data_IF_986317907988
#
_entry.id   IF_986317907988
#
_cell.length_a   1.000
_cell.length_b   1.000
_cell.length_c   1.000
_cell.angle_alpha   90.00
_cell.angle_beta   90.00
_cell.angle_gamma   90.00
#
_symmetry.space_group_name_H-M   'P 1'
#
loop_
_entity.id
_entity.type
_entity.pdbx_description
1 polymer ?
#
# COMPACT_ATOMS: atom_id res chain seq x y z
N UNK A 1 -29.06 15.05 26.23
CA UNK A 1 -28.70 13.70 26.13
C UNK A 1 -29.05 12.99 27.01
N UNK A 2 -29.44 12.11 25.71
CA UNK A 2 -30.53 10.97 26.14
C UNK A 2 -29.82 9.76 26.87
N UNK A 3 -29.89 9.45 28.38
CA UNK A 3 -28.91 8.43 28.76
C UNK A 3 -29.45 7.33 28.44
N UNK A 4 -28.96 6.33 28.04
CA UNK A 4 -28.00 4.76 27.50
C UNK A 4 -29.17 4.34 28.10
N UNK A 5 -30.14 3.15 28.03
CA UNK A 5 -31.19 2.37 28.88
C UNK A 5 -30.30 0.91 28.85
N UNK A 6 -29.98 1.01 30.61
CA UNK A 6 -29.55 -0.64 30.86
C UNK A 6 -30.96 -1.72 30.65
N UNK A 7 -30.57 -3.19 30.03
CA UNK A 7 -31.66 -4.16 30.23
C UNK A 7 -31.27 -5.24 30.07
N UNK A 8 -31.62 -6.32 30.59
CA UNK A 8 -31.11 -7.29 31.32
C UNK A 8 -30.34 -8.25 30.13
N UNK A 9 -29.92 -9.71 29.93
CA UNK A 9 -29.18 -10.46 28.82
C UNK A 9 -31.07 -11.23 28.57
N UNK A 10 -31.94 -11.38 29.34
CA UNK A 10 -33.12 -12.32 29.15
C UNK A 10 -33.42 -11.41 28.34
N UNK A 11 -33.58 -10.05 28.06
CA UNK A 11 -34.26 -9.46 27.19
C UNK A 11 -33.60 -9.94 25.63
N UNK A 12 -32.27 -10.00 25.17
CA UNK A 12 -31.29 -9.84 24.43
C UNK A 12 -31.48 -11.65 23.94
N UNK A 13 -31.70 -12.91 24.69
CA UNK A 13 -32.43 -14.32 24.29
C UNK A 13 -33.57 -14.24 23.34
N UNK A 14 -34.69 -13.02 23.27
CA UNK A 14 -35.84 -13.08 22.37
C UNK A 14 -35.21 -12.60 21.23
N UNK A 15 -34.32 -11.55 21.30
CA UNK A 15 -34.21 -10.46 19.73
C UNK A 15 -32.39 -10.65 20.09
N UNK A 16 -32.26 -11.65 19.73
CA UNK A 16 -30.46 -11.08 19.71
C UNK A 16 -29.99 -10.92 18.33
N UNK A 17 -31.12 -10.58 17.37
CA UNK A 17 -30.04 -9.30 16.08
C UNK A 17 -30.41 -8.33 16.60
N UNK A 18 -31.02 -7.86 17.05
CA UNK A 18 -31.05 -6.44 18.09
C UNK A 18 -29.75 -5.89 18.85
N UNK A 19 -29.04 -6.87 19.20
CA UNK A 19 -28.25 -6.82 20.51
C UNK A 19 -26.75 -7.31 19.65
N UNK A 20 -26.58 -7.50 18.69
CA UNK A 20 -25.22 -8.01 17.57
C UNK A 20 -25.45 -7.18 16.61
N UNK A 21 -24.14 -6.60 16.46
CA UNK A 21 -23.85 -5.71 14.88
C UNK A 21 -23.07 -5.92 15.11
N UNK A 22 -22.49 -5.88 13.35
CA UNK A 22 -21.01 -5.77 12.76
C UNK A 22 -19.76 -4.70 13.19
N UNK A 23 -19.17 -5.10 13.56
CA UNK A 23 -17.97 -4.24 13.99
C UNK A 23 -17.71 -3.22 12.87
N UNK A 24 -17.63 -3.90 11.99
CA UNK A 24 -17.40 -3.30 10.56
C UNK A 24 -18.00 -2.13 10.48
N UNK A 25 -19.59 -2.35 10.27
CA UNK A 25 -20.61 -1.44 10.37
C UNK A 25 -20.52 -0.53 11.61
N UNK A 26 -19.87 -0.85 12.19
CA UNK A 26 -20.33 0.22 13.58
C UNK A 26 -19.23 0.93 14.06
N UNK A 27 -18.25 0.56 13.14
CA UNK A 27 -16.95 1.29 13.25
C UNK A 27 -16.78 2.82 12.18
N UNK A 28 -16.94 3.57 12.32
CA UNK A 28 -17.02 4.66 11.48
C UNK A 28 -15.65 5.78 11.92
N UNK A 29 -15.13 5.77 10.27
CA UNK A 29 -13.54 6.67 10.80
C UNK A 29 -14.09 8.04 9.61
N UNK A 30 -12.96 9.13 10.62
CA UNK A 30 -12.98 10.57 9.96
C UNK A 30 -12.27 10.89 10.03
N UNK A 31 -11.53 11.56 8.67
CA UNK A 31 -10.50 12.86 9.29
C UNK A 31 -11.39 14.18 8.46
N UNK A 32 -11.24 15.23 9.72
CA UNK A 32 -11.60 16.21 10.29
C UNK A 32 -10.66 17.82 9.55
N UNK A 33 -11.58 17.99 8.98
CA UNK A 33 -10.63 19.54 8.40
C UNK A 33 -11.65 20.62 8.62
N UNK A 34 -10.80 22.14 8.61
CA UNK A 34 -12.12 23.50 8.72
C UNK A 34 -13.51 23.09 8.17
N UNK A 35 -13.16 22.62 6.49
CA UNK A 35 -14.33 22.98 5.81
C UNK A 35 -15.45 21.20 6.19
N UNK A 36 -15.05 20.63 6.77
CA UNK A 36 -15.60 19.13 6.65
C UNK A 36 -15.19 18.23 7.00
N UNK A 37 -16.01 17.07 7.45
CA UNK A 37 -15.72 15.65 8.39
C UNK A 37 -15.70 14.70 7.31
N UNK A 38 -14.64 14.28 6.54
CA UNK A 38 -14.74 12.86 5.19
C UNK A 38 -14.61 11.86 6.12
N UNK A 39 -16.02 11.32 5.53
CA UNK A 39 -15.82 9.55 6.83
C UNK A 39 -15.52 8.35 5.61
N UNK A 40 -15.57 7.57 6.23
CA UNK A 40 -14.87 6.14 5.40
C UNK A 40 -15.13 4.90 6.34
N UNK A 41 -14.96 3.86 5.83
CA UNK A 41 -15.01 2.79 6.74
C UNK A 41 -13.85 1.72 6.58
N UNK A 42 -13.50 1.09 8.33
CA UNK A 42 -12.39 0.04 7.98
C UNK A 42 -12.95 -1.35 6.87
N UNK A 43 -11.54 -1.98 6.27
CA UNK A 43 -11.56 -3.15 5.02
C UNK A 43 -12.13 -3.87 6.72
N UNK A 44 -10.99 -3.96 7.83
CA UNK A 44 -11.05 -5.12 8.43
C UNK A 44 -11.84 -4.53 10.37
N UNK A 45 -12.16 -5.52 10.99
CA UNK A 45 -11.86 -5.28 12.21
C UNK A 45 -11.61 -6.31 13.31
N UNK A 46 -11.58 -7.36 12.50
CA UNK A 46 -11.21 -8.48 13.47
C UNK A 46 -9.87 -8.49 14.50
N UNK A 47 -8.52 -7.67 14.08
CA UNK A 47 -7.39 -7.59 15.20
C UNK A 47 -7.92 -6.87 16.37
N UNK A 48 -8.97 -6.01 16.08
CA UNK A 48 -9.28 -5.26 17.80
C UNK A 48 -10.50 -5.86 17.93
N UNK A 49 -11.88 -6.74 17.49
CA UNK A 49 -13.35 -7.26 17.67
C UNK A 49 -13.04 -8.83 17.49
N UNK A 50 -12.18 -9.61 17.06
CA UNK A 50 -12.06 -10.83 16.88
C UNK A 50 -12.20 -11.05 15.75
N UNK A 51 -12.36 -12.50 15.18
CA UNK A 51 -12.54 -12.92 13.68
C UNK A 51 -14.13 -12.95 13.47
N UNK A 52 -14.93 -13.02 14.20
CA UNK A 52 -16.30 -12.38 14.00
C UNK A 52 -16.39 -11.37 13.22
N UNK A 53 -16.15 -10.72 13.56
CA UNK A 53 -16.17 -9.22 13.37
C UNK A 53 -17.53 -8.79 13.66
N UNK A 54 -18.10 -8.97 15.07
CA UNK A 54 -19.31 -8.49 15.49
C UNK A 54 -18.74 -8.27 16.84
N UNK A 55 -19.56 -7.46 17.29
CA UNK A 55 -20.21 -6.75 18.95
C UNK A 55 -21.62 -6.98 19.48
N UNK A 56 -21.44 -7.52 20.59
CA UNK A 56 -22.48 -8.01 21.19
C UNK A 56 -23.09 -7.42 22.53
N UNK A 57 -23.98 -6.90 23.08
CA UNK A 57 -24.72 -6.44 23.78
C UNK A 57 -24.77 -4.99 23.82
N UNK A 58 -24.77 -4.45 22.80
CA UNK A 58 -25.16 -2.84 22.25
C UNK A 58 -26.21 -3.16 21.35
N UNK A 59 -27.20 -1.76 21.64
CA UNK A 59 -28.69 -1.84 20.47
C UNK A 59 -28.25 -0.10 19.92
N UNK A 60 -27.83 -0.01 18.26
CA UNK A 60 -28.02 1.13 17.71
C UNK A 60 -26.66 1.84 18.25
N UNK A 61 -25.61 0.40 18.22
CA UNK A 61 -24.35 0.64 18.57
C UNK A 61 -23.57 2.07 17.20
N UNK A 62 -23.21 2.42 17.60
CA UNK A 62 -21.91 3.68 16.32
C UNK A 62 -20.63 4.01 17.08
N UNK A 63 -19.50 3.94 16.87
CA UNK A 63 -18.07 3.65 17.52
C UNK A 63 -17.79 4.78 16.50
N UNK A 64 -17.19 6.32 16.72
CA UNK A 64 -17.12 7.41 15.92
C UNK A 64 -15.40 7.60 16.50
N UNK A 65 -14.62 7.49 15.58
CA UNK A 65 -13.43 7.89 15.31
C UNK A 65 -12.85 8.68 14.56
N UNK A 66 -12.33 9.68 15.41
CA UNK A 66 -11.90 10.83 13.95
C UNK A 66 -9.95 11.45 14.48
N UNK A 67 -10.06 11.84 13.30
CA UNK A 67 -8.77 12.24 13.15
C UNK A 67 -8.60 14.03 12.38
N UNK A 68 -7.49 14.87 13.46
CA UNK A 68 -7.16 16.15 12.65
C UNK A 68 -6.42 15.80 11.42
N UNK A 69 -6.80 16.38 9.86
CA UNK A 69 -6.23 15.76 8.73
C UNK A 69 -4.63 16.46 9.12
N UNK A 70 -4.06 17.16 9.55
CA UNK A 70 -3.05 17.87 9.34
C UNK A 70 -1.82 17.14 10.69
N UNK A 71 -2.32 16.74 11.94
CA UNK A 71 -1.75 15.93 13.02
C UNK A 71 -1.96 14.56 13.20
N UNK A 72 -3.18 14.39 12.93
CA UNK A 72 -3.90 13.10 12.43
C UNK A 72 -4.10 12.79 14.38
N UNK A 73 -4.24 14.13 15.15
CA UNK A 73 -4.89 13.96 16.50
C UNK A 73 -5.91 13.30 16.66
N UNK A 74 -6.41 11.96 17.34
CA UNK A 74 -7.57 11.11 17.18
C UNK A 74 -8.32 11.58 18.10
N UNK A 75 -9.75 10.96 18.22
CA UNK A 75 -10.94 11.58 18.87
C UNK A 75 -11.78 10.35 18.91
N UNK A 76 -11.97 9.58 19.74
CA UNK A 76 -13.20 8.11 20.09
C UNK A 76 -14.59 9.14 20.55
N UNK A 77 -15.82 9.07 20.08
CA UNK A 77 -16.50 8.99 20.91
C UNK A 77 -17.45 7.07 20.08
N UNK A 78 -18.29 6.69 21.03
CA UNK A 78 -19.02 5.44 21.18
C UNK A 78 -20.92 6.09 21.56
N UNK A 79 -21.84 5.54 20.79
CA UNK A 79 -22.96 5.90 21.11
C UNK A 79 -23.88 4.42 20.73
N UNK A 80 -24.49 4.96 21.76
CA UNK A 80 -25.38 3.23 21.71
C UNK A 80 -27.08 3.76 22.70
N UNK A 81 -27.99 3.17 21.80
CA UNK A 81 -29.82 3.55 22.88
C UNK A 81 -29.45 2.70 23.92
N UNK A 82 -29.38 1.39 23.68
CA UNK A 82 -29.30 0.49 25.06
C UNK A 82 -27.78 -0.29 25.22
N UNK A 83 -27.60 -0.68 26.42
CA UNK A 83 -26.23 -1.94 26.80
C UNK A 83 -26.80 -3.31 27.42
N UNK A 84 -26.77 -4.21 27.00
CA UNK A 84 -27.58 -5.11 28.50
C UNK A 84 -26.14 -4.96 29.43
N UNK A 85 -26.49 -5.79 30.54
CA UNK A 85 -25.93 -6.16 31.88
C UNK A 85 -26.13 -7.58 31.81
N UNK A 86 -24.71 -8.13 33.06
CA UNK A 86 -24.89 -9.35 33.43
C UNK A 86 -24.63 -10.28 32.50
N UNK A 87 -24.08 -9.77 31.51
CA UNK A 87 -23.32 -10.93 30.37
C UNK A 87 -22.04 -10.24 30.59
N UNK A 88 -20.90 -12.14 30.97
CA UNK A 88 -19.51 -11.36 30.57
C UNK A 88 -18.87 -11.71 28.90
N UNK A 89 -19.95 -12.36 28.14
CA UNK A 89 -19.54 -11.65 26.72
C UNK A 89 -19.48 -10.40 26.27
N UNK A 90 -20.34 -9.52 27.08
CA UNK A 90 -20.33 -8.13 26.83
C UNK A 90 -18.72 -6.96 26.91
N UNK A 91 -18.11 -6.71 25.94
CA UNK A 91 -17.08 -5.84 25.99
C UNK A 91 -17.20 -4.60 26.61
N UNK A 92 -16.03 -3.87 26.60
CA UNK A 92 -15.72 -2.58 27.22
C UNK A 92 -15.74 -2.21 25.53
N UNK A 93 -15.91 -1.53 24.92
CA UNK A 93 -15.44 -1.40 23.53
C UNK A 93 -14.48 -0.12 23.56
N UNK A 94 -14.57 0.77 24.60
CA UNK A 94 -13.69 1.56 25.22
C UNK A 94 -12.26 1.16 25.43
N UNK A 95 -12.36 0.07 26.57
CA UNK A 95 -11.45 -0.34 26.88
C UNK A 95 -10.48 -1.16 25.70
N UNK A 96 -10.95 -1.90 24.88
CA UNK A 96 -10.99 -2.60 24.04
C UNK A 96 -10.26 -1.74 22.65
N UNK A 97 -10.78 -0.43 22.26
CA UNK A 97 -10.14 0.13 21.38
C UNK A 97 -8.68 0.93 21.67
N UNK A 98 -9.02 1.44 23.38
CA UNK A 98 -7.58 1.88 23.58
C UNK A 98 -6.61 1.04 23.84
N UNK A 99 -6.79 0.09 23.79
CA UNK A 99 -5.65 -0.67 23.20
C UNK A 99 -4.47 -0.14 22.10
N UNK A 100 -5.12 0.23 21.22
CA UNK A 100 -4.88 0.33 19.82
C UNK A 100 -4.29 1.97 19.46
N UNK A 101 -5.02 2.89 20.39
CA UNK A 101 -4.92 4.42 20.26
C UNK A 101 -3.72 4.65 21.31
N UNK A 102 -3.21 6.05 20.82
CA UNK A 102 -2.05 6.13 21.69
C UNK A 102 -2.87 6.75 22.87
N UNK A 103 -2.51 7.14 24.24
CA UNK A 103 -3.05 7.03 25.27
C UNK A 103 -3.46 8.31 25.98
N UNK A 104 -3.07 9.18 25.51
CA UNK A 104 -3.83 10.61 25.03
C UNK A 104 -4.89 10.93 24.43
N UNK A 105 -5.35 9.66 24.07
CA UNK A 105 -6.70 9.76 23.17
C UNK A 105 -7.80 10.59 23.51
N UNK A 106 -8.60 11.26 23.23
CA UNK A 106 -9.77 11.82 24.04
C UNK A 106 -10.80 11.47 23.81
N UNK A 107 -11.93 11.51 24.72
CA UNK A 107 -12.66 10.49 24.25
C UNK A 107 -14.37 11.43 24.85
N UNK A 108 -15.13 11.45 24.02
CA UNK A 108 -16.40 11.86 23.93
C UNK A 108 -16.42 13.26 24.35
N UNK A 109 -15.12 14.26 24.41
CA UNK A 109 -15.08 15.72 25.04
C UNK A 109 -14.04 16.36 23.66
N UNK A 110 -15.56 16.62 22.60
CA UNK A 110 -15.09 17.12 21.22
C UNK A 110 -14.99 18.71 21.29
N UNK A 111 -14.73 19.09 22.48
CA UNK A 111 -14.22 20.24 22.66
C UNK A 111 -13.37 20.43 23.02
N UNK A 112 -13.09 19.71 24.28
CA UNK A 112 -11.21 19.43 24.70
C UNK A 112 -10.45 18.92 23.47
N UNK A 113 -10.60 18.30 21.97
CA UNK A 113 -10.72 17.81 21.07
C UNK A 113 -9.70 18.77 20.27
N UNK A 114 -10.81 20.00 20.19
CA UNK A 114 -10.83 21.18 18.84
C UNK A 114 -9.82 21.61 19.84
N UNK A 115 -10.00 21.91 20.77
CA UNK A 115 -9.12 23.07 21.56
C UNK A 115 -7.24 22.33 21.65
N UNK A 116 -7.59 20.98 21.93
CA UNK A 116 -6.18 20.58 22.04
C UNK A 116 -5.38 20.43 20.70
N UNK A 117 -5.72 20.13 19.75
CA UNK A 117 -5.47 20.49 18.25
C UNK A 117 -4.81 21.92 18.03
N UNK A 118 -5.61 22.95 18.08
CA UNK A 118 -5.24 24.61 18.32
C UNK A 118 -4.47 24.71 19.67
N UNK A 119 -4.06 23.87 20.07
CA UNK A 119 -3.26 24.20 21.49
C UNK A 119 -1.43 23.46 21.14
N UNK A 120 -1.65 22.62 19.85
CA UNK A 120 -0.70 21.61 19.49
C UNK A 120 -0.14 22.64 18.28
N UNK A 121 -1.23 22.78 17.40
CA UNK A 121 -0.40 23.73 16.28
C UNK A 121 -0.15 25.46 16.65
N UNK A 122 -0.74 26.04 17.65
CA UNK A 122 -0.53 27.10 18.39
C UNK A 122 1.00 27.05 19.12
N UNK A 123 1.74 25.98 19.74
CA UNK A 123 2.80 25.83 19.99
C UNK A 123 3.96 25.18 18.99
N UNK A 124 3.57 25.55 17.49
CA UNK A 124 4.25 25.49 16.62
C UNK A 124 4.62 24.31 15.96
N UNK A 125 3.36 23.37 15.99
CA UNK A 125 3.69 21.83 15.58
C UNK A 125 3.93 21.58 14.37
N UNK A 126 5.01 20.95 13.53
CA UNK A 126 5.69 20.65 12.70
C UNK A 126 5.46 19.70 12.09
N UNK A 127 5.55 18.85 10.78
CA UNK A 127 5.60 17.55 10.13
C UNK A 127 6.82 17.62 10.87
N UNK A 128 6.92 16.16 11.29
CA UNK A 128 8.18 15.98 11.73
C UNK A 128 9.09 15.19 11.13
N UNK A 129 9.78 15.52 10.94
CA UNK A 129 10.58 14.81 9.41
C UNK A 129 11.27 15.88 8.69
N UNK A 130 11.72 15.21 7.73
CA UNK A 130 12.31 15.85 6.37
C UNK A 130 11.50 15.30 4.84
N UNK A 131 11.33 16.83 4.38
CA UNK A 131 10.99 16.89 3.26
C UNK A 131 12.01 16.09 2.08
N UNK A 132 11.24 15.17 1.20
CA UNK A 132 12.16 14.38 0.91
C UNK A 132 11.64 14.50 -0.82
N UNK A 133 10.43 14.52 -1.18
CA UNK A 133 9.96 14.69 -2.52
C UNK A 133 8.84 15.29 -2.51
N UNK A 134 8.27 16.33 -3.64
CA UNK A 134 7.16 16.99 -3.75
C UNK A 134 6.77 16.62 -5.68
N UNK A 135 5.63 16.45 -5.69
CA UNK A 135 4.93 16.27 -6.76
C UNK A 135 3.74 17.04 -6.96
N UNK A 136 2.67 17.34 -8.31
CA UNK A 136 1.49 17.73 -8.53
C UNK A 136 0.58 16.85 -9.70
N UNK A 137 -0.71 16.63 -9.17
CA UNK A 137 -1.58 15.93 -9.62
C UNK A 137 -3.05 16.37 -9.56
N UNK A 138 -4.05 16.70 -10.43
CA UNK A 138 -4.89 17.13 -10.73
C UNK A 138 -4.81 18.06 -10.01
N UNK A 139 -4.21 19.41 -10.34
CA UNK A 139 -4.29 20.65 -9.70
C UNK A 139 -4.12 20.88 -8.04
N UNK A 140 -3.10 19.96 -7.46
CA UNK A 140 -3.13 19.94 -6.14
C UNK A 140 -1.77 19.40 -6.36
N UNK A 141 -1.00 19.68 -5.21
CA UNK A 141 0.37 19.67 -4.47
C UNK A 141 0.36 18.93 -3.63
N UNK A 142 1.65 18.41 -3.18
CA UNK A 142 1.86 16.85 -2.78
C UNK A 142 2.99 16.97 -2.20
N UNK A 143 3.58 16.51 -0.52
CA UNK A 143 4.35 16.63 -0.22
C UNK A 143 4.84 15.03 0.55
N UNK A 144 5.73 14.60 -0.10
CA UNK A 144 6.63 13.35 1.12
C UNK A 144 7.23 13.44 1.97
N UNK A 145 6.98 13.44 2.97
CA UNK A 145 8.00 13.50 4.32
C UNK A 145 9.11 11.87 5.43
N UNK A 146 10.36 11.91 4.95
CA UNK A 146 10.15 10.84 5.80
C UNK A 146 10.24 11.06 7.26
N UNK A 147 9.78 10.91 7.85
CA UNK A 147 9.43 10.82 9.46
C UNK A 147 10.45 10.70 10.44
N UNK A 148 10.92 11.29 11.36
CA UNK A 148 12.39 10.91 12.40
C UNK A 148 11.51 10.21 13.49
N UNK A 149 11.39 8.74 13.54
CA UNK A 149 10.92 8.03 14.90
C UNK A 149 11.57 8.38 15.53
N UNK A 150 12.94 8.75 15.71
CA UNK A 150 13.83 8.80 16.72
C UNK A 150 13.06 10.34 17.74
N UNK A 151 12.45 10.63 17.47
CA UNK A 151 11.92 12.68 17.87
C UNK A 151 10.14 11.74 18.30
N UNK A 152 10.42 12.70 19.56
CA UNK A 152 9.16 12.42 20.26
C UNK A 152 7.71 12.70 19.05
N UNK A 153 7.96 13.94 18.59
CA UNK A 153 7.15 14.67 17.56
C UNK A 153 6.62 12.85 16.70
N UNK A 154 7.69 12.70 16.46
CA UNK A 154 7.84 11.50 15.36
C UNK A 154 7.06 10.13 15.62
N UNK A 155 7.58 9.68 16.86
CA UNK A 155 7.18 8.45 17.51
C UNK A 155 5.41 8.75 17.28
N UNK A 156 5.09 9.93 18.41
CA UNK A 156 3.56 10.73 18.76
C UNK A 156 2.88 10.20 16.92
N UNK A 157 3.12 10.74 16.02
CA UNK A 157 2.58 10.88 14.85
C UNK A 157 2.40 9.50 14.37
N UNK A 158 3.71 8.49 14.48
CA UNK A 158 3.40 6.98 14.04
C UNK A 158 2.37 6.43 14.96
N UNK A 159 2.43 6.95 15.76
CA UNK A 159 1.28 6.10 17.07
C UNK A 159 -0.02 6.53 16.94
N UNK A 160 -0.61 7.62 16.15
CA UNK A 160 -1.70 7.98 15.55
C UNK A 160 -2.01 7.21 14.09
N UNK A 161 -1.33 7.19 13.64
CA UNK A 161 -1.23 6.19 12.33
C UNK A 161 -1.53 5.24 12.30
N UNK A 162 -0.83 4.36 13.31
CA UNK A 162 -0.53 2.81 13.09
C UNK A 162 -2.01 2.19 13.58
N UNK A 163 -3.07 2.61 14.08
CA UNK A 163 -4.50 1.58 13.74
C UNK A 163 -4.89 1.61 12.22
N UNK A 164 -4.40 2.54 11.61
CA UNK A 164 -5.05 1.92 10.32
C UNK A 164 -4.10 0.72 9.47
N UNK A 165 -3.41 0.28 9.97
CA UNK A 165 -2.24 -0.45 9.31
C UNK A 165 -3.63 -2.35 9.90
N UNK A 166 -4.14 -2.11 11.01
CA UNK A 166 -5.00 -2.98 11.30
C UNK A 166 -6.07 -3.22 10.55
N UNK A 167 -6.78 -1.90 10.21
CA UNK A 167 -8.54 -1.52 9.66
C UNK A 167 -8.32 -1.63 8.32
N UNK A 168 -7.26 -1.47 7.67
CA UNK A 168 -6.63 -1.77 6.27
C UNK A 168 -5.97 -2.89 5.61
N UNK A 169 -4.57 -3.10 6.14
CA UNK A 169 -4.17 -4.42 5.79
C UNK A 169 -4.34 -5.54 6.56
N UNK A 170 -4.58 -6.62 5.61
CA UNK A 170 -5.02 -8.18 5.83
C UNK A 170 -3.88 -9.04 6.84
N UNK A 171 -4.16 -8.92 8.21
CA UNK A 171 -3.03 -9.63 8.70
C UNK A 171 -2.07 -8.71 9.45
N UNK A 172 -2.29 -7.64 9.24
CA UNK A 172 -1.40 -6.38 9.25
C UNK A 172 -0.96 -6.41 10.75
N UNK A 173 -0.03 -5.68 11.43
CA UNK A 173 0.75 -5.73 13.14
C UNK A 173 1.70 -4.21 12.93
N UNK A 174 1.07 -4.08 14.26
CA UNK A 174 2.49 -2.84 14.34
C UNK A 174 3.55 -3.21 14.34
N UNK A 175 4.60 -2.31 14.38
CA UNK A 175 5.81 -2.18 13.84
C UNK A 175 6.46 -2.12 15.14
N UNK A 176 7.63 -2.10 15.52
CA UNK A 176 8.39 -1.64 16.28
C UNK A 176 9.23 -0.30 15.96
N UNK A 177 8.77 1.00 16.35
CA UNK A 177 8.83 1.48 15.82
C UNK A 177 10.38 2.28 16.63
N UNK A 178 10.75 1.87 17.50
CA UNK A 178 11.87 1.82 18.22
C UNK A 178 13.64 1.61 17.46
N UNK A 179 12.94 0.65 16.59
CA UNK A 179 13.85 -0.22 15.72
C UNK A 179 14.36 0.80 14.89
N UNK A 180 15.86 1.23 14.94
CA UNK A 180 16.12 2.00 14.17
C UNK A 180 16.34 2.19 11.90
N UNK A 181 15.79 0.64 12.37
CA UNK A 181 15.97 0.15 10.44
C UNK A 181 14.70 0.10 9.97
N UNK A 182 13.22 0.67 10.94
CA UNK A 182 12.35 0.89 10.63
C UNK A 182 12.39 2.36 9.91
N UNK A 183 11.52 2.77 9.38
CA UNK A 183 11.39 3.95 8.16
C UNK A 183 10.12 4.40 8.08
N UNK A 184 9.65 5.58 8.53
CA UNK A 184 8.03 5.98 8.25
C UNK A 184 8.52 7.45 7.04
N UNK A 185 7.32 6.94 6.13
CA UNK A 185 7.11 7.99 5.23
C UNK A 185 5.38 8.44 5.18
N UNK A 186 5.18 9.88 4.96
CA UNK A 186 3.98 10.23 4.73
C UNK A 186 4.10 11.26 3.78
N UNK A 187 3.10 11.02 3.13
CA UNK A 187 2.24 11.70 1.81
C UNK A 187 1.48 12.74 2.42
N UNK A 188 1.49 14.06 2.38
CA UNK A 188 0.62 15.27 2.50
C UNK A 188 0.35 15.97 1.30
N UNK A 189 -1.12 16.13 1.12
CA UNK A 189 -1.78 17.20 0.38
C UNK A 189 -1.48 18.91 0.62
N UNK A 190 -0.92 19.73 0.26
CA UNK A 190 -1.16 20.78 0.19
C UNK A 190 -1.87 21.52 0.59
N UNK A 191 -2.37 22.48 1.28
CA UNK A 191 -3.62 23.31 0.88
C UNK A 191 -3.38 24.83 0.79
N UNK A 192 -3.51 24.87 -0.31
CA UNK A 192 -3.01 26.01 -1.43
C UNK A 192 -3.96 27.45 -1.56
N UNK A 193 -5.03 27.06 -0.56
CA UNK A 193 -6.28 27.84 -0.37
C UNK A 193 -6.29 28.95 1.01
N UNK A 194 -5.57 28.28 1.64
CA UNK A 194 -5.32 28.98 3.45
C UNK A 194 -4.42 29.80 3.04
N UNK A 195 -4.26 31.12 3.21
CA UNK A 195 -3.35 32.12 3.23
C UNK A 195 -2.83 32.60 4.51
N UNK A 196 -3.37 31.92 5.76
CA UNK A 196 -2.76 32.47 6.89
C UNK A 196 -2.31 30.27 7.77
N UNK A 197 -2.53 29.29 7.15
CA UNK A 197 -2.00 28.27 8.03
C UNK A 197 -1.63 27.59 6.99
N UNK A 198 -0.13 27.01 6.67
CA UNK A 198 0.06 26.39 5.78
C UNK A 198 0.00 24.51 6.12
N UNK A 199 -1.20 24.64 6.63
CA UNK A 199 -1.77 22.92 7.12
C UNK A 199 -1.74 22.29 5.87
N UNK A 200 -1.18 21.08 5.94
CA UNK A 200 -0.98 19.93 5.04
C UNK A 200 -2.09 18.90 5.33
N UNK A 201 -2.31 18.01 4.23
CA UNK A 201 -3.28 17.16 4.94
C UNK A 201 -3.08 15.89 4.89
N UNK A 202 -2.57 14.92 5.76
CA UNK A 202 -2.19 13.36 5.34
C UNK A 202 -3.11 12.96 4.70
N UNK A 203 -2.74 12.01 3.49
CA UNK A 203 -3.52 11.21 2.46
C UNK A 203 -2.90 9.86 2.83
N UNK A 204 -2.11 9.79 3.44
CA UNK A 204 -1.01 8.71 3.33
C UNK A 204 0.14 8.21 3.74
N UNK A 205 0.17 6.83 4.15
CA UNK A 205 1.66 6.57 4.68
C UNK A 205 1.86 5.40 4.27
N UNK A 206 3.50 5.00 4.85
CA UNK A 206 4.29 3.67 4.03
C UNK A 206 5.43 3.40 5.27
N UNK A 207 5.56 2.16 5.61
CA UNK A 207 6.51 2.04 6.58
C UNK A 207 7.13 0.94 5.77
N UNK A 208 9.13 1.30 5.67
CA UNK A 208 9.90 0.71 5.07
C UNK A 208 10.74 0.21 5.91
N UNK A 209 11.55 -1.05 6.01
CA UNK A 209 12.05 -1.68 6.61
C UNK A 209 13.99 -1.86 6.10
N UNK A 210 14.91 -1.66 6.91
CA UNK A 210 16.13 -1.34 5.72
C UNK A 210 16.86 -2.85 6.56
N UNK A 211 17.02 -3.99 5.54
CA UNK A 211 18.23 -4.93 6.36
C UNK A 211 19.20 -5.80 5.49
N UNK A 212 19.82 -5.76 6.14
CA UNK A 212 21.10 -6.26 5.23
C UNK A 212 20.91 -7.66 4.60
N UNK A 213 21.80 -7.46 3.42
CA UNK A 213 21.56 -8.81 2.67
C UNK A 213 22.65 -9.46 3.23
N UNK A 214 23.08 -10.64 3.49
CA UNK A 214 23.78 -11.74 3.80
C UNK A 214 24.60 -11.98 2.36
N UNK A 215 25.71 -11.81 1.92
CA UNK A 215 26.56 -11.58 0.75
C UNK A 215 26.84 -13.01 0.53
N UNK A 216 26.82 -13.96 1.52
CA UNK A 216 27.48 -15.15 1.76
C UNK A 216 28.70 -15.27 2.17
N UNK A 217 29.27 -16.26 2.81
CA UNK A 217 30.69 -16.90 3.97
C UNK A 217 31.61 -16.48 3.70
N UNK A 218 31.74 -16.46 1.81
CA UNK A 218 33.07 -16.16 1.05
C UNK A 218 33.18 -14.60 1.05
N UNK A 219 32.31 -13.75 0.79
CA UNK A 219 32.50 -12.67 0.92
C UNK A 219 32.04 -11.65 2.08
N UNK A 220 31.81 -12.24 3.05
CA UNK A 220 31.13 -11.87 4.50
C UNK A 220 32.45 -10.59 5.09
N UNK A 221 33.66 -10.77 4.82
CA UNK A 221 34.15 -9.77 5.42
C UNK A 221 35.05 -9.00 4.26
N UNK A 222 35.03 -9.19 3.10
CA UNK A 222 35.05 -8.88 1.98
C UNK A 222 34.27 -7.74 1.34
N UNK A 223 32.90 -7.30 1.49
CA UNK A 223 32.14 -6.85 1.08
C UNK A 223 31.57 -5.48 1.77
N UNK A 224 31.31 -4.56 1.18
CA UNK A 224 30.53 -3.55 1.83
C UNK A 224 29.09 -3.97 2.06
N UNK A 225 28.39 -3.34 2.96
CA UNK A 225 26.72 -3.90 3.54
C UNK A 225 25.88 -3.20 1.96
N UNK A 226 25.61 -4.41 1.77
CA UNK A 226 24.64 -4.09 0.74
C UNK A 226 22.85 -4.03 1.56
N UNK A 227 22.16 -3.08 1.42
CA UNK A 227 20.96 -3.22 1.59
C UNK A 227 19.69 -3.51 0.98
N UNK A 228 17.99 -3.61 1.81
CA UNK A 228 17.60 -3.97 0.85
C UNK A 228 16.80 -3.15 1.65
N UNK A 229 15.85 -2.78 0.88
CA UNK A 229 13.98 -2.10 1.49
C UNK A 229 13.30 -3.05 1.16
N UNK A 230 12.51 -3.31 2.20
CA UNK A 230 11.39 -3.93 2.75
C UNK A 230 9.88 -3.28 2.72
N UNK A 231 9.56 -3.18 1.82
CA UNK A 231 7.98 -2.34 1.94
C UNK A 231 6.85 -3.26 2.79
N UNK A 232 6.52 -2.62 4.28
CA UNK A 232 6.05 -3.59 5.04
C UNK A 232 4.48 -3.10 5.17
N UNK A 233 4.64 -1.85 5.32
CA UNK A 233 2.56 -1.19 4.95
C UNK A 233 2.73 -0.21 4.78
N UNK A 234 1.79 -0.49 3.61
CA UNK A 234 1.05 0.64 2.52
C UNK A 234 -0.20 1.22 2.47
N UNK A 235 -0.27 2.45 2.92
CA UNK A 235 -1.87 2.95 2.97
C UNK A 235 -2.20 4.77 2.58
N UNK A 236 -3.03 4.25 1.51
CA UNK A 236 -3.80 5.90 0.73
C UNK A 236 -4.86 5.82 1.59
N UNK A 237 -5.40 6.77 2.05
CA UNK A 237 -6.44 6.80 2.49
C UNK A 237 -7.71 6.82 1.93
N UNK A 238 -8.97 6.12 2.20
CA UNK A 238 -9.79 5.39 1.38
C UNK A 238 -10.58 7.10 0.93
N UNK A 239 -10.57 7.94 1.29
CA UNK A 239 -10.98 9.42 0.06
C UNK A 239 -10.55 9.72 -0.61
N UNK A 240 -9.02 9.22 -0.55
CA UNK A 240 -7.86 9.76 -1.52
C UNK A 240 -7.53 8.94 -2.61
N UNK A 241 -8.17 7.48 -2.47
CA UNK A 241 -7.86 6.43 -3.46
C UNK A 241 -8.82 6.66 -4.94
N UNK A 242 -8.05 5.82 -6.16
CA UNK A 242 -8.84 6.09 -7.44
C UNK A 242 -8.33 7.15 -8.01
N UNK A 243 -7.28 8.21 -7.49
CA UNK A 243 -6.75 9.09 -8.58
C UNK A 243 -5.27 9.31 -8.42
N UNK A 244 -4.88 7.78 -8.24
CA UNK A 244 -3.56 7.85 -8.69
C UNK A 244 -2.40 7.79 -7.79
N UNK A 245 -2.87 8.67 -6.93
CA UNK A 245 -1.86 9.41 -6.04
C UNK A 245 -0.81 7.79 -5.24
N UNK A 246 -1.19 7.13 -4.92
CA UNK A 246 -0.76 5.47 -4.27
C UNK A 246 0.72 5.03 -5.31
N UNK A 247 0.31 5.21 -6.39
CA UNK A 247 1.28 4.67 -7.65
C UNK A 247 2.20 5.92 -7.56
N UNK A 248 1.89 7.54 -7.84
CA UNK A 248 2.93 8.63 -7.51
C UNK A 248 3.95 8.17 -6.40
N UNK A 249 3.02 8.10 -5.32
CA UNK A 249 3.95 7.60 -3.95
C UNK A 249 4.94 7.15 -4.20
N UNK A 250 4.49 6.08 -4.59
CA UNK A 250 5.54 4.23 -4.66
C UNK A 250 6.32 4.67 -5.50
N UNK A 251 6.35 5.17 -6.82
CA UNK A 251 7.26 5.95 -7.58
C UNK A 251 8.04 7.00 -7.53
N UNK A 252 7.52 8.01 -6.69
CA UNK A 252 8.30 8.90 -5.62
C UNK A 252 9.64 8.16 -5.05
N UNK A 253 9.70 7.33 -4.22
CA UNK A 253 10.18 6.48 -2.78
C UNK A 253 10.96 5.76 -3.45
N UNK A 254 10.43 5.10 -5.00
CA UNK A 254 11.15 3.85 -5.39
C UNK A 254 12.64 4.74 -6.45
N UNK A 255 12.32 5.74 -6.95
CA UNK A 255 13.30 6.83 -7.47
C UNK A 255 14.49 7.11 -6.47
N UNK A 256 14.07 7.82 -5.72
CA UNK A 256 14.99 8.01 -4.53
C UNK A 256 15.69 6.90 -3.91
N UNK A 257 15.50 5.47 -3.95
CA UNK A 257 16.02 4.34 -3.06
C UNK A 257 16.51 3.92 -4.70
N UNK A 258 16.50 3.72 -5.93
CA UNK A 258 17.01 3.93 -6.92
C UNK A 258 18.58 4.28 -7.22
N UNK A 259 18.25 5.99 -6.21
CA UNK A 259 19.66 6.92 -6.12
C UNK A 259 20.54 6.30 -5.65
N UNK A 260 20.43 5.39 -4.36
CA UNK A 260 20.72 5.32 -3.12
C UNK A 260 22.20 4.16 -3.46
N UNK A 261 22.91 3.98 -3.69
CA UNK A 261 24.41 2.96 -3.75
C UNK A 261 24.61 1.78 -2.94
N UNK A 262 23.92 2.16 -1.81
CA UNK A 262 23.81 1.21 -0.72
C UNK A 262 22.50 0.34 -1.00
N UNK A 263 21.56 0.78 -1.58
CA UNK A 263 20.62 0.11 -1.60
C UNK A 263 21.16 -0.71 -2.71
N UNK A 264 20.26 -2.75 -2.97
CA UNK A 264 20.50 -2.92 -4.31
C UNK A 264 19.10 -3.74 -4.21
N UNK A 265 18.08 -3.82 -3.94
CA UNK A 265 17.19 -3.95 -3.87
C UNK A 265 15.77 -3.45 -3.35
N UNK A 266 14.56 -3.81 -3.72
CA UNK A 266 13.49 -2.76 -3.16
C UNK A 266 12.52 -4.28 -3.42
N UNK A 267 11.87 -4.57 -2.15
CA UNK A 267 10.97 -5.72 -2.15
C UNK A 267 9.44 -5.22 -1.49
N UNK A 268 8.52 -6.09 -1.23
CA UNK A 268 7.43 -6.21 -0.65
C UNK A 268 7.15 -7.25 0.07
N UNK A 269 7.03 -6.78 1.33
CA UNK A 269 6.01 -8.05 2.08
C UNK A 269 4.53 -8.33 2.30
N UNK A 270 4.66 -9.52 1.88
CA UNK A 270 3.06 -9.98 1.23
C UNK A 270 1.69 -9.13 0.08
N UNK A 271 2.31 -8.52 -0.43
CA UNK A 271 1.29 -7.70 -1.17
C UNK A 271 0.14 -8.13 -1.76
N UNK A 272 -1.11 -7.14 -1.02
CA UNK A 272 -2.43 -7.66 -2.05
C UNK A 272 -2.36 -7.68 -3.17
N UNK A 273 -3.44 -7.91 -3.90
CA UNK A 273 -3.71 -7.69 -5.48
C UNK A 273 -3.88 -6.17 -5.93
N UNK A 274 -4.80 -5.59 -5.20
CA UNK A 274 -4.37 -4.07 -5.45
C UNK A 274 -2.95 -3.08 -5.72
N UNK A 275 -2.08 -3.68 -4.33
CA UNK A 275 -0.85 -3.43 -4.59
C UNK A 275 0.14 -3.67 -5.72
N UNK A 276 -0.05 -4.95 -5.82
CA UNK A 276 0.10 -5.52 -7.02
C UNK A 276 0.28 -4.83 -8.25
N UNK A 277 -1.00 -4.72 -8.39
CA UNK A 277 -1.45 -3.82 -9.16
C UNK A 277 -0.92 -2.41 -9.82
N UNK A 278 -1.01 -1.78 -8.32
CA UNK A 278 -0.17 -0.62 -8.29
C UNK A 278 1.35 -0.43 -8.69
N UNK A 279 1.70 -1.62 -7.98
CA UNK A 279 3.18 -1.84 -8.39
C UNK A 279 3.51 -2.22 -9.53
N UNK A 280 3.04 -2.81 -10.53
CA UNK A 280 3.38 -3.33 -11.53
C UNK A 280 2.70 -2.12 -12.62
N UNK A 281 2.07 -1.67 -12.64
CA UNK A 281 1.54 -0.57 -13.48
C UNK A 281 2.65 0.83 -13.21
N UNK A 282 3.32 1.07 -12.06
CA UNK A 282 4.07 1.69 -11.72
C UNK A 282 5.53 1.50 -12.27
N UNK A 283 5.77 0.69 -12.16
CA UNK A 283 7.39 -0.15 -12.70
C UNK A 283 7.10 -0.42 -13.84
N UNK A 284 6.09 -0.64 -14.87
CA UNK A 284 5.93 -0.54 -16.90
C UNK A 284 5.95 0.86 -16.80
N UNK A 285 5.61 1.82 -16.04
CA UNK A 285 5.91 3.31 -16.52
C UNK A 285 7.02 3.59 -16.25
N UNK A 286 7.65 3.57 -15.36
CA UNK A 286 9.19 3.83 -14.87
C UNK A 286 10.05 3.31 -15.74
N UNK A 287 9.91 1.57 -16.12
CA UNK A 287 10.98 1.12 -17.14
C UNK A 287 10.72 1.88 -18.37
N UNK A 288 9.41 2.45 -19.05
CA UNK A 288 9.29 3.16 -20.27
C UNK A 288 10.05 4.38 -20.27
N UNK A 289 10.69 4.75 -19.64
CA UNK A 289 11.10 5.96 -19.45
C UNK A 289 12.82 5.72 -19.07
N UNK A 290 13.24 4.27 -18.61
CA UNK A 290 14.33 4.48 -18.08
C UNK A 290 15.50 3.93 -19.47
N UNK A 291 16.59 4.56 -19.30
CA UNK A 291 17.63 3.78 -20.53
C UNK A 291 18.12 2.63 -19.87
N UNK A 292 18.24 2.69 -18.41
CA UNK A 292 19.09 1.04 -18.37
C UNK A 292 17.88 0.01 -18.88
N UNK A 293 16.63 0.21 -19.32
CA UNK A 293 15.81 -1.62 -19.45
C UNK A 293 15.82 -1.19 -20.79
N UNK A 294 16.21 -2.29 -21.41
CA UNK A 294 15.97 -2.84 -23.37
C UNK A 294 14.65 -3.73 -23.20
N UNK A 295 13.97 -2.83 -24.17
CA UNK A 295 12.58 -3.60 -24.43
C UNK A 295 13.14 -5.08 -25.31
N UNK A 296 13.78 -4.59 -25.87
CA UNK A 296 14.12 -5.74 -27.60
C UNK A 296 14.40 -7.15 -27.21
N UNK A 297 15.20 -6.67 -25.79
CA UNK A 297 16.06 -8.05 -25.08
C UNK A 297 14.88 -8.98 -24.43
N UNK A 298 13.50 -8.22 -24.15
CA UNK A 298 12.46 -9.12 -23.29
C UNK A 298 12.08 -10.40 -24.79
N UNK A 299 12.26 -11.32 -24.81
CA UNK A 299 11.99 -12.14 -25.43
C UNK A 299 11.76 -13.38 -24.94
N UNK A 300 10.97 -14.62 -25.38
CA UNK A 300 10.48 -15.51 -24.80
C UNK A 300 11.87 -16.36 -24.57
N UNK A 301 12.97 -16.03 -25.21
CA UNK A 301 14.16 -16.84 -24.66
C UNK A 301 15.35 -15.85 -24.20
N UNK A 302 14.71 -14.96 -23.10
CA UNK A 302 15.52 -13.90 -22.65
C UNK A 302 17.02 -14.83 -22.24
N UNK A 303 18.25 -13.84 -22.48
CA UNK A 303 19.40 -14.47 -21.81
C UNK A 303 19.10 -14.18 -20.15
N UNK A 304 19.57 -15.11 -19.45
CA UNK A 304 19.73 -15.56 -18.08
C UNK A 304 20.60 -13.87 -17.59
N UNK A 305 21.82 -13.77 -18.07
CA UNK A 305 22.73 -13.29 -17.86
C UNK A 305 22.13 -11.44 -17.66
N UNK A 306 21.79 -11.27 -18.42
CA UNK A 306 20.94 -10.22 -18.98
C UNK A 306 19.44 -9.36 -18.06
N UNK A 307 18.70 -10.84 -17.32
CA UNK A 307 18.01 -10.86 -16.57
C UNK A 307 18.75 -10.42 -15.60
N UNK A 308 19.66 -10.77 -14.60
CA UNK A 308 20.50 -10.81 -13.60
C UNK A 308 20.91 -9.34 -13.82
N UNK A 309 21.67 -8.95 -14.33
CA UNK A 309 21.84 -7.67 -13.98
C UNK A 309 21.50 -6.89 -14.58
N UNK A 310 20.16 -6.95 -15.28
CA UNK A 310 19.39 -5.62 -15.71
C UNK A 310 18.13 -5.53 -14.32
N UNK A 311 17.66 -6.61 -13.81
CA UNK A 311 17.53 -6.56 -12.47
C UNK A 311 18.09 -5.72 -11.02
N UNK A 312 19.53 -6.14 -11.38
CA UNK A 312 19.62 -5.35 -10.12
C UNK A 312 20.13 -3.50 -10.40
N UNK A 313 20.46 -3.75 -11.67
CA UNK A 313 20.56 -2.26 -12.39
C UNK A 313 19.30 -1.28 -11.76
N UNK A 314 18.06 -1.60 -12.35
CA UNK A 314 16.70 -1.44 -12.05
C UNK A 314 16.52 -1.73 -10.20
N UNK A 315 16.70 -2.67 -9.19
CA UNK A 315 16.90 -2.97 -7.97
C UNK A 315 15.87 -3.53 -7.79
N UNK A 316 14.78 -4.33 -8.45
CA UNK A 316 13.74 -5.00 -8.36
C UNK A 316 14.28 -6.37 -8.02
N UNK A 317 13.14 -7.09 -6.97
CA UNK A 317 13.67 -8.35 -6.77
C UNK A 317 12.99 -9.50 -8.01
N UNK A 318 13.43 -10.87 -7.64
CA UNK A 318 12.89 -11.67 -8.89
C UNK A 318 11.29 -11.95 -9.21
N UNK A 319 11.01 -11.89 -8.11
CA UNK A 319 9.38 -12.01 -8.13
C UNK A 319 8.59 -11.03 -9.58
N UNK A 320 8.70 -9.68 -8.97
CA UNK A 320 8.34 -8.41 -9.75
C UNK A 320 9.07 -8.48 -11.06
N UNK A 321 10.23 -8.89 -10.95
CA UNK A 321 11.19 -8.33 -12.12
C UNK A 321 10.34 -9.56 -13.30
N UNK A 322 10.12 -10.76 -12.66
CA UNK A 322 9.72 -11.93 -13.69
C UNK A 322 8.41 -11.91 -14.08
N UNK A 323 7.47 -10.98 -13.66
CA UNK A 323 6.49 -10.56 -13.36
C UNK A 323 6.47 -9.59 -14.78
N UNK A 324 7.22 -8.19 -14.44
CA UNK A 324 6.93 -7.42 -15.68
C UNK A 324 7.50 -7.63 -16.87
N UNK A 325 8.42 -8.66 -16.85
CA UNK A 325 8.77 -9.43 -18.33
C UNK A 325 7.88 -10.33 -19.10
N UNK A 326 6.94 -10.67 -17.88
CA UNK A 326 5.35 -11.81 -18.50
C UNK A 326 4.62 -10.72 -18.95
N UNK A 327 4.24 -9.53 -18.44
CA UNK A 327 3.39 -8.69 -19.32
C UNK A 327 3.74 -7.71 -20.30
N UNK A 328 4.86 -7.75 -20.23
CA UNK A 328 5.51 -6.91 -21.54
C UNK A 328 5.59 -8.34 -22.45
N UNK A 329 5.55 -9.04 -22.33
CA UNK A 329 5.78 -10.11 -23.47
C UNK A 329 4.44 -10.25 -24.06
N UNK A 330 2.90 -10.68 -23.10
CA UNK A 330 1.72 -10.18 -23.70
C UNK A 330 1.29 -8.68 -23.75
N UNK A 331 1.98 -7.74 -23.99
CA UNK A 331 2.26 -6.61 -24.53
C UNK A 331 2.78 -7.03 -26.01
N UNK A 332 3.50 -7.35 -26.41
CA UNK A 332 3.95 -7.49 -27.66
C UNK A 332 3.08 -8.37 -28.43
N UNK A 333 2.74 -9.53 -27.54
CA UNK A 333 2.32 -11.08 -28.22
C UNK A 333 0.46 -9.81 -28.94
N UNK A 334 -0.20 -9.03 -28.06
CA UNK A 334 -1.11 -8.24 -28.25
C UNK A 334 -0.76 -7.46 -29.69
N UNK A 335 0.32 -6.62 -29.63
CA UNK A 335 0.59 -5.89 -30.89
C UNK A 335 1.48 -6.54 -31.66
N UNK A 336 1.46 -7.49 -31.96
CA UNK A 336 2.27 -8.54 -33.07
C UNK A 336 3.72 -8.02 -33.44
N UNK A 337 4.09 -8.01 -32.25
CA UNK A 337 5.56 -7.94 -32.44
C UNK A 337 5.90 -9.25 -33.07
N UNK A 338 7.52 -8.97 -34.02
CA UNK A 338 8.37 -10.14 -34.51
C UNK A 338 8.76 -11.12 -33.49
N UNK A 339 8.68 -12.73 -33.98
CA UNK A 339 9.36 -13.23 -33.40
C UNK A 339 8.52 -13.93 -31.54
N UNK A 340 7.13 -13.34 -31.56
CA UNK A 340 6.78 -13.50 -30.41
C UNK A 340 5.65 -14.09 -30.95
N UNK A 341 5.23 -15.58 -30.28
CA UNK A 341 4.51 -16.40 -30.53
C UNK A 341 3.81 -16.57 -29.52
N UNK A 342 1.87 -16.66 -29.38
CA UNK A 342 1.52 -17.15 -27.98
C UNK A 342 1.78 -18.31 -27.23
N UNK A 343 2.03 -19.44 -28.50
CA UNK A 343 2.50 -20.71 -27.52
C UNK A 343 4.27 -20.54 -26.67
N UNK A 344 5.02 -19.81 -27.13
CA UNK A 344 6.30 -19.27 -26.45
C UNK A 344 6.00 -18.93 -25.33
N UNK A 345 5.53 -17.11 -25.10
CA UNK A 345 4.97 -16.54 -24.25
C UNK A 345 3.91 -17.40 -23.30
N UNK A 346 2.82 -18.22 -23.54
CA UNK A 346 2.37 -19.63 -22.63
C UNK A 346 3.24 -20.15 -21.90
N UNK A 347 4.27 -20.90 -22.79
CA UNK A 347 5.63 -21.83 -22.23
C UNK A 347 6.26 -20.61 -21.24
N UNK A 348 6.63 -19.90 -21.51
CA UNK A 348 7.56 -18.85 -20.95
C UNK A 348 7.26 -18.64 -19.59
N UNK A 349 5.55 -18.11 -19.03
CA UNK A 349 4.75 -17.95 -18.27
C UNK A 349 4.26 -19.56 -17.27
N UNK A 350 4.02 -20.36 -17.40
CA UNK A 350 3.84 -21.86 -17.25
C UNK A 350 5.19 -22.27 -16.61
N UNK A 351 6.14 -22.07 -17.07
CA UNK A 351 7.69 -22.42 -16.68
C UNK A 351 7.68 -21.71 -15.55
N UNK A 352 7.66 -20.42 -15.06
CA UNK A 352 8.10 -20.06 -13.83
C UNK A 352 6.98 -20.32 -12.62
N UNK A 353 5.49 -20.53 -13.26
CA UNK A 353 4.39 -21.15 -12.27
C UNK A 353 4.92 -22.88 -11.79
N UNK A 354 5.06 -23.42 -13.03
CA UNK A 354 5.86 -24.72 -12.61
C UNK A 354 7.16 -24.40 -11.48
N UNK A 355 8.40 -24.07 -11.70
CA UNK A 355 8.81 -23.83 -10.99
C UNK A 355 8.95 -23.49 -9.17
N UNK A 356 7.90 -22.30 -9.28
CA UNK A 356 7.03 -22.03 -7.99
C UNK A 356 6.33 -23.39 -7.44
N UNK A 357 5.65 -23.76 -8.22
CA UNK A 357 4.24 -24.85 -7.33
C UNK A 357 5.13 -26.37 -7.40
N UNK A 358 6.50 -26.34 -7.96
CA UNK A 358 7.12 -27.85 -8.42
C UNK A 358 7.05 -29.07 -6.86
N UNK A 359 6.92 -28.76 -6.00
CA UNK A 359 7.11 -29.52 -4.86
C UNK A 359 5.39 -30.00 -4.36
N UNK A 360 4.47 -29.05 -4.76
CA UNK A 360 3.05 -29.07 -4.32
C UNK A 360 2.43 -29.76 -5.81
N UNK A 361 2.98 -29.98 -7.27
CA UNK A 361 2.93 -30.46 -8.40
C UNK A 361 3.22 -32.00 -8.50
N UNK A 362 4.69 -31.92 -7.31
CA UNK A 362 5.16 -33.50 -7.90
C UNK A 362 4.32 -34.93 -6.91
N UNK A 363 3.27 -34.65 -6.83
CA UNK A 363 2.31 -35.19 -5.61
C UNK A 363 1.45 -36.00 -6.91
N UNK A 364 1.20 -35.07 -7.74
CA UNK A 364 -0.27 -35.05 -8.43
C UNK A 364 0.07 -35.98 -10.46
N UNK A 365 -1.05 -36.71 -10.41
CA UNK A 365 -0.89 -37.13 -12.46
C UNK A 365 -0.29 -35.97 -12.79
N UNK A 366 0.12 -36.46 -14.12
CA UNK A 366 0.98 -35.52 -15.31
C UNK A 366 -0.65 -34.96 -16.12
N UNK A 367 -1.73 -35.43 -15.71
CA UNK A 367 -2.82 -34.63 -16.70
C UNK A 367 -3.22 -33.58 -15.49
N UNK A 368 -3.66 -33.58 -14.61
CA UNK A 368 -3.85 -32.94 -13.56
C UNK A 368 -2.92 -31.82 -13.14
N UNK A 369 -1.52 -32.39 -13.03
CA UNK A 369 -0.59 -31.13 -13.05
C UNK A 369 -0.83 -30.51 -14.57
N UNK A 370 -1.14 -30.56 -16.09
CA UNK A 370 -1.38 -29.83 -16.75
C UNK A 370 -2.34 -28.82 -16.94
N UNK A 371 -3.58 -29.74 -16.18
CA UNK A 371 -4.73 -28.68 -16.20
C UNK A 371 -5.05 -27.43 -15.06
N UNK A 372 -4.22 -27.91 -13.64
CA UNK A 372 -4.01 -26.85 -13.21
C UNK A 372 -2.36 -25.80 -13.52
N UNK A 373 -1.87 -26.34 -14.24
CA UNK A 373 -0.77 -25.04 -14.67
C UNK A 373 -1.58 -24.54 -15.89
N UNK A 374 -2.42 -25.05 -17.04
CA UNK A 374 -3.54 -24.29 -17.64
C UNK A 374 -4.15 -23.30 -17.31
N UNK A 375 -5.21 -23.72 -16.11
CA UNK A 375 -5.64 -22.84 -15.07
C UNK A 375 -4.97 -21.47 -14.51
N UNK A 376 -4.04 -21.84 -13.91
CA UNK A 376 -2.96 -20.88 -13.18
C UNK A 376 -2.51 -19.70 -14.18
N UNK A 377 -2.06 -20.17 -15.42
CA UNK A 377 -1.84 -19.71 -16.78
C UNK A 377 -2.44 -18.91 -17.30
N UNK A 378 -4.34 -19.29 -17.49
CA UNK A 378 -5.22 -18.16 -17.95
C UNK A 378 -6.01 -17.52 -17.09
N UNK A 379 -5.85 -17.49 -15.37
CA UNK A 379 -6.18 -16.58 -14.52
C UNK A 379 -5.00 -15.16 -14.16
N UNK A 380 -3.69 -15.57 -14.79
CA UNK A 380 -2.92 -14.69 -14.94
C UNK A 380 -2.73 -13.92 -16.34
N UNK A 381 -3.15 -14.69 -17.11
CA UNK A 381 -2.95 -14.06 -18.71
C UNK A 381 -4.37 -13.02 -18.54
N UNK A 382 -5.21 -13.34 -18.24
CA UNK A 382 -6.57 -12.43 -17.90
C UNK A 382 -5.81 -10.89 -17.13
N UNK A 383 -5.45 -11.36 -15.63
CA UNK A 383 -5.04 -10.20 -14.95
C UNK A 383 -3.94 -9.35 -15.31
N UNK A 384 -3.30 -10.23 -16.08
CA UNK A 384 -1.64 -9.16 -16.88
C UNK A 384 -2.54 -8.20 -18.34
N UNK A 385 -3.51 -8.56 -19.06
CA UNK A 385 -4.32 -7.70 -19.88
C UNK A 385 -5.39 -6.83 -19.45
N UNK A 386 -5.62 -6.40 -18.47
CA UNK A 386 -6.44 -5.84 -17.34
C UNK A 386 -5.74 -5.12 -16.42
N UNK A 387 -4.22 -5.12 -16.13
CA UNK A 387 -2.81 -4.57 -15.98
C UNK A 387 -2.75 -3.81 -17.25
N UNK A 388 -2.58 -4.23 -18.16
CA UNK A 388 -1.92 -3.44 -19.67
C UNK A 388 -2.94 -2.52 -20.14
N UNK A 389 -4.55 -2.64 -19.77
CA UNK A 389 -5.56 -2.05 -20.22
C UNK A 389 -5.11 -1.03 -21.34
N UNK A 390 -4.89 0.56 -20.98
CA UNK A 390 -4.46 1.27 -22.03
C UNK A 390 -3.44 1.49 -22.43
N UNK A 391 -2.72 0.71 -21.42
CA UNK A 391 -1.11 0.86 -21.21
C UNK A 391 -0.27 1.44 -22.34
N UNK A 392 0.79 2.37 -22.49
CA UNK A 392 1.26 2.49 -24.22
C UNK A 392 2.90 2.29 -23.95
N UNK A 393 3.09 1.39 -24.05
CA UNK A 393 4.65 1.29 -23.97
C UNK A 393 5.55 1.58 -25.44
N UNK A 394 6.56 2.27 -25.10
CA UNK A 394 7.80 2.89 -26.06
C UNK A 394 8.40 1.68 -26.84
N UNK A 395 7.67 1.03 -27.01
CA UNK A 395 8.65 -0.49 -27.44
C UNK A 395 8.80 0.27 -29.45
N UNK A 396 9.61 0.38 -29.66
CA UNK A 396 10.20 0.73 -31.35
C UNK A 396 10.00 -0.57 -31.77
N UNK A 397 9.28 -0.49 -33.04
CA UNK A 397 9.06 -1.80 -33.65
C UNK A 397 10.24 -1.75 -34.98
N UNK A 398 11.10 -2.98 -35.20
CA UNK A 398 12.18 -3.05 -35.55
C UNK A 398 12.28 -2.78 -37.44
N UNK A 399 11.05 -1.97 -37.87
CA UNK A 399 11.20 -1.28 -39.48
C UNK A 399 11.17 0.14 -38.85
N UNK A 400 10.91 1.13 -37.84
CA UNK A 400 10.99 2.29 -37.64
C UNK A 400 12.45 3.16 -38.49
N UNK A 401 13.72 2.07 -38.14
CA UNK A 401 14.30 2.85 -38.71
C UNK A 401 14.93 3.25 -40.12
N UNK A 402 14.64 2.55 -40.80
CA UNK A 402 14.10 2.62 -42.48
C UNK A 402 13.27 3.63 -42.92
N UNK A 403 12.35 4.15 -42.14
CA UNK A 403 11.77 5.23 -42.23
C UNK A 403 12.95 7.11 -42.41
N UNK A 404 13.66 6.89 -41.22
CA UNK A 404 14.12 8.70 -40.89
C UNK A 404 15.28 8.46 -41.79
N UNK A 405 15.71 7.18 -42.26
CA UNK A 405 17.39 7.58 -43.60
C UNK A 405 16.22 7.63 -45.08
N UNK A 406 15.32 7.44 -45.14
CA UNK A 406 14.51 7.77 -46.71
C UNK A 406 14.46 9.51 -47.10
N UNK A 407 14.23 10.00 -45.52
CA UNK A 407 13.66 11.82 -45.78
C UNK A 407 14.65 12.72 -45.77
N UNK A 408 15.95 12.15 -45.32
CA UNK A 408 16.61 13.09 -45.19
C UNK A 408 17.55 13.39 -46.94
N UNK A 409 17.05 12.24 -47.54
CA UNK A 409 18.22 11.98 -49.08
C UNK A 409 17.20 12.62 -50.05
N UNK A 410 15.73 13.23 -49.91
CA UNK A 410 15.06 13.50 -50.99
C UNK A 410 14.68 15.09 -50.45
N UNK A 411 15.51 16.19 -49.68
CA UNK A 411 16.38 17.75 -50.04
C UNK A 411 16.94 17.97 -50.09
N UNK A 412 17.95 17.65 -51.16
CA UNK A 412 19.23 17.89 -51.98
C UNK A 412 19.06 17.13 -53.56
N UNK A 413 18.60 18.14 -53.99
CA UNK A 413 18.48 18.40 -55.20
C UNK A 413 17.85 19.36 -56.26
#
# INVERSE_FOLDING_TARGET
MSSAKEQSSVTAALQPEQWTTSSNEALKLFVTNPEAALNFQPTFTYPIFGDAETIYGYKDLDIFLCFDHYTFKPFLNIKYSAKLTDDPEIIDIKKTIDEFLPKLTIFKDEVKWVDSIKEEKDNGYKIPGKLIGSFSENDKEYDIYKIDLKSDNGYELHQRLQILVLLFIEAGSFIDAKDELWNLYVLYEKDNKSTSNNESSIVGFTTAYNYWKYPGAKKFDSTEQELRIKISQFIILPIYQGQGLGQLFYSHLFDKWLAQDDIIEVVVEDPNESFDDLRDRADLKRLNTSEQFDFKAVTPKVDKEWVEKTRRAIKLEKRQFARLLEIILLYKLKHGYPGITKRDVRLFIKKRLYDKNKEGLATLDDNTKKDKLQTAYQALEDDYYRILGDLKLNIKRGNDEEETDTVSKKQKV
#
